data_IF_218645361545
#
_entry.id   IF_218645361545
#
_cell.length_a   1.000
_cell.length_b   1.000
_cell.length_c   1.000
_cell.angle_alpha   90.00
_cell.angle_beta   90.00
_cell.angle_gamma   90.00
#
_symmetry.space_group_name_H-M   'P 1'
#
loop_
_entity.id
_entity.type
_entity.pdbx_description
1 polymer ?
#
# COMPACT_ATOMS: atom_id res chain seq x y z
N UNK A 1 -28.70 10.88 -0.72
CA UNK A 1 -27.80 10.94 -1.53
C UNK A 1 -27.16 10.30 -2.42
N UNK A 2 -27.14 10.34 -3.41
CA UNK A 2 -26.39 9.48 -4.04
C UNK A 2 -24.64 9.64 -4.87
N UNK A 3 -23.55 8.32 -4.58
CA UNK A 3 -22.65 9.25 -5.08
C UNK A 3 -22.26 9.00 -6.12
N UNK A 4 -21.59 10.61 -6.91
CA UNK A 4 -21.65 10.77 -7.90
C UNK A 4 -20.22 10.80 -8.39
N UNK A 5 -19.50 9.98 -7.35
CA UNK A 5 -17.95 9.19 -8.04
C UNK A 5 -17.77 8.15 -7.28
N UNK A 6 -17.50 7.09 -8.32
CA UNK A 6 -16.38 6.00 -7.15
C UNK A 6 -15.48 6.03 -6.76
N UNK A 7 -15.04 5.15 -5.95
CA UNK A 7 -13.77 5.43 -4.51
C UNK A 7 -12.88 4.47 -5.15
N UNK A 8 -11.52 4.59 -5.56
CA UNK A 8 -10.36 3.86 -5.43
C UNK A 8 -9.11 4.42 -4.67
N UNK A 9 -8.11 3.73 -4.59
CA UNK A 9 -6.77 3.84 -3.97
C UNK A 9 -6.04 3.13 -4.29
N UNK A 10 -4.43 3.93 -4.47
CA UNK A 10 -3.53 3.05 -4.50
C UNK A 10 -3.18 2.64 -3.12
N UNK A 11 -2.36 1.62 -3.25
CA UNK A 11 -2.77 0.25 -2.27
C UNK A 11 -2.03 0.55 -1.03
N UNK A 12 -0.57 1.49 -1.38
CA UNK A 12 0.50 1.86 -0.22
C UNK A 12 -0.81 3.20 0.16
N UNK A 13 -1.40 3.88 -0.22
CA UNK A 13 -2.42 4.82 0.41
C UNK A 13 -3.73 4.55 1.49
N UNK A 14 -4.03 3.17 1.42
CA UNK A 14 -4.47 2.54 2.20
C UNK A 14 -3.43 1.97 3.50
N UNK A 15 -2.37 2.21 3.30
CA UNK A 15 -1.78 1.60 4.74
C UNK A 15 -0.91 3.30 5.46
N UNK A 16 -0.98 4.49 4.53
CA UNK A 16 -0.98 5.69 5.22
C UNK A 16 -2.27 6.11 5.83
N UNK A 17 -3.20 6.16 5.54
CA UNK A 17 -4.62 5.79 6.60
C UNK A 17 -4.77 5.21 7.59
N UNK A 18 -4.10 4.04 7.61
CA UNK A 18 -4.13 2.95 8.65
C UNK A 18 -3.14 3.49 9.65
N UNK A 19 -1.78 4.31 8.88
CA UNK A 19 -0.56 4.12 9.80
C UNK A 19 -1.38 6.09 10.73
N UNK A 20 -1.83 6.75 10.04
CA UNK A 20 -2.61 7.87 10.52
C UNK A 20 -3.20 7.78 12.30
N UNK A 21 -2.89 9.10 12.68
CA UNK A 21 -3.51 9.02 14.43
C UNK A 21 -5.28 8.72 13.69
N UNK A 22 -5.37 8.14 14.58
CA UNK A 22 -7.13 7.79 14.95
C UNK A 22 -8.20 8.73 14.60
N UNK A 23 -8.18 10.06 14.72
CA UNK A 23 -8.70 11.27 14.80
C UNK A 23 -8.90 11.42 13.20
N UNK A 24 -7.41 11.45 12.82
CA UNK A 24 -7.03 11.97 11.58
C UNK A 24 -7.67 10.77 10.50
N UNK A 25 -7.74 9.82 10.59
CA UNK A 25 -8.32 9.24 9.97
C UNK A 25 -9.70 9.12 9.54
N UNK A 26 -10.53 9.20 10.83
CA UNK A 26 -11.80 9.73 10.87
C UNK A 26 -12.06 10.80 9.91
N UNK A 27 -11.30 11.85 10.06
CA UNK A 27 -11.50 13.02 9.59
C UNK A 27 -11.40 12.75 8.08
N UNK A 28 -9.82 11.78 7.86
CA UNK A 28 -9.98 12.03 6.04
C UNK A 28 -11.20 11.10 5.54
N UNK A 29 -11.53 10.34 6.27
CA UNK A 29 -13.11 9.20 5.36
C UNK A 29 -13.91 10.03 5.18
N UNK A 30 -14.08 11.31 6.61
CA UNK A 30 -15.31 12.00 6.15
C UNK A 30 -15.25 12.82 4.99
N UNK A 31 -13.83 13.20 4.82
CA UNK A 31 -13.62 14.53 3.55
C UNK A 31 -13.74 13.49 2.24
N UNK A 32 -13.20 12.01 2.40
CA UNK A 32 -13.30 11.07 1.22
C UNK A 32 -14.96 10.57 0.62
N UNK A 33 -15.58 11.06 2.40
CA UNK A 33 -17.13 10.78 1.55
C UNK A 33 -17.74 12.15 0.96
N UNK A 34 -17.15 13.38 1.41
CA UNK A 34 -17.75 14.42 0.68
C UNK A 34 -17.16 14.83 -1.07
N UNK A 35 -16.01 14.19 -0.76
CA UNK A 35 -15.57 13.91 -2.43
C UNK A 35 -15.83 12.73 -3.10
N UNK A 36 -16.27 11.66 -2.60
CA UNK A 36 -17.19 10.72 -3.30
C UNK A 36 -18.68 11.40 -4.13
N UNK A 37 -19.48 12.45 -2.97
CA UNK A 37 -20.92 12.93 -3.80
C UNK A 37 -20.44 13.97 -4.46
N UNK A 38 -18.89 14.76 -4.32
CA UNK A 38 -19.26 15.93 -5.35
C UNK A 38 -19.18 16.88 -4.54
N UNK A 39 -19.43 16.81 -3.29
CA UNK A 39 -19.73 17.95 -1.90
C UNK A 39 -18.40 18.93 -2.29
N UNK A 40 -17.59 18.18 -2.15
CA UNK A 40 -15.88 19.49 -2.31
C UNK A 40 -15.14 18.70 -3.69
N UNK A 41 -13.88 20.10 -3.85
CA UNK A 41 -12.94 19.71 -4.12
C UNK A 41 -11.68 20.40 -4.12
N UNK A 42 -11.01 19.29 -3.77
CA UNK A 42 -9.58 19.79 -3.35
C UNK A 42 -8.95 20.73 -4.47
N UNK A 43 -7.63 21.32 -3.90
CA UNK A 43 -7.16 22.15 -4.65
C UNK A 43 -6.06 21.62 -5.60
N UNK A 44 -6.58 22.26 -6.90
CA UNK A 44 -5.49 21.48 -8.13
C UNK A 44 -3.71 21.76 -7.75
N UNK A 45 -2.83 20.85 -8.05
CA UNK A 45 -1.82 20.98 -7.74
C UNK A 45 -0.56 21.10 -9.04
N UNK A 46 0.16 21.25 -8.95
CA UNK A 46 1.00 21.72 -10.57
C UNK A 46 2.32 20.69 -10.22
N UNK A 47 2.88 20.95 -11.68
CA UNK A 47 4.35 20.68 -11.68
C UNK A 47 3.83 18.74 -11.96
N UNK A 48 5.20 18.31 -10.87
CA UNK A 48 5.40 16.80 -11.07
C UNK A 48 3.93 15.98 -10.82
N UNK A 49 3.03 16.48 -10.02
CA UNK A 49 1.63 16.53 -9.23
C UNK A 49 0.27 16.96 -10.17
N UNK A 50 0.90 17.88 -11.19
CA UNK A 50 -0.06 18.30 -12.07
C UNK A 50 -1.33 16.80 -12.67
N UNK A 51 -2.88 18.05 -12.45
CA UNK A 51 -3.71 16.46 -12.68
C UNK A 51 -3.94 16.02 -11.33
N UNK A 52 -3.39 16.04 -10.24
CA UNK A 52 -3.78 15.88 -9.16
C UNK A 52 -4.22 17.02 -8.24
N UNK A 53 -4.96 17.21 -7.19
CA UNK A 53 -5.61 17.40 -6.12
C UNK A 53 -5.17 17.18 -4.49
N UNK A 54 -4.86 18.67 -3.91
CA UNK A 54 -4.68 18.25 -2.42
C UNK A 54 -5.92 18.85 -1.53
N UNK A 55 -5.79 17.84 -0.31
CA UNK A 55 -7.49 18.40 0.35
C UNK A 55 -6.93 18.32 1.67
N UNK A 56 -7.03 19.17 2.60
CA UNK A 56 -6.93 19.29 4.15
C UNK A 56 -7.86 18.51 4.77
N UNK A 57 -6.76 17.57 5.71
CA UNK A 57 -8.15 16.85 6.46
C UNK A 57 -8.37 17.18 7.96
N UNK A 58 -7.82 18.09 8.41
CA UNK A 58 -7.99 18.52 9.65
C UNK A 58 -7.90 19.68 9.75
N UNK A 59 -8.81 21.03 10.67
CA UNK A 59 -8.57 22.42 10.47
C UNK A 59 -6.92 23.42 10.65
N UNK A 60 -6.72 22.04 11.54
CA UNK A 60 -5.02 22.61 11.58
C UNK A 60 -4.24 22.78 10.48
N UNK A 61 -4.51 22.15 9.33
CA UNK A 61 -4.13 22.02 8.26
C UNK A 61 -2.82 21.46 8.07
N UNK A 62 -2.28 20.63 9.65
CA UNK A 62 -1.47 19.76 9.31
C UNK A 62 -1.19 18.31 8.60
N UNK A 63 -2.11 17.61 8.50
CA UNK A 63 -2.68 16.72 7.73
C UNK A 63 -3.22 17.11 5.91
N UNK A 64 -2.44 16.16 5.07
CA UNK A 64 -3.09 16.09 3.75
C UNK A 64 -3.31 14.94 2.91
N UNK A 65 -4.61 14.75 2.22
CA UNK A 65 -4.91 13.93 1.23
C UNK A 65 -4.37 14.12 -0.24
N UNK A 66 -3.38 13.50 -0.87
CA UNK A 66 -4.00 13.86 -2.24
C UNK A 66 -3.96 13.12 -3.01
N UNK A 67 -5.38 13.64 -4.48
CA UNK A 67 -6.08 12.56 -5.14
C UNK A 67 -6.30 12.93 -6.29
N UNK A 68 -6.64 12.12 -7.61
CA UNK A 68 -6.68 12.21 -8.71
C UNK A 68 -8.07 12.10 -8.99
N UNK A 69 -9.02 12.84 -9.78
CA UNK A 69 -10.34 12.67 -10.59
C UNK A 69 -9.93 11.99 -12.35
N UNK A 70 -10.23 10.47 -11.88
CA UNK A 70 -9.95 9.60 -13.21
C UNK A 70 -11.62 9.56 -13.76
N UNK A 71 -11.16 8.94 -14.84
CA UNK A 71 -12.27 7.75 -15.34
C UNK A 71 -12.16 6.41 -15.25
N UNK A 72 -13.39 6.24 -14.30
CA UNK A 72 -13.80 5.35 -13.76
C UNK A 72 -13.90 3.65 -15.02
N UNK A 73 -13.40 2.55 -14.06
CA UNK A 73 -13.30 1.22 -15.13
C UNK A 73 -14.38 1.08 -16.11
N UNK A 74 -14.56 0.57 -16.93
CA UNK A 74 -15.95 0.60 -18.06
C UNK A 74 -16.39 -0.53 -17.20
N UNK A 75 -15.98 -1.50 -15.68
CA UNK A 75 -17.18 -2.16 -15.10
C UNK A 75 -17.41 -1.30 -13.85
N UNK A 76 -17.58 -0.04 -13.63
CA UNK A 76 -17.89 0.92 -12.87
C UNK A 76 -19.32 1.35 -12.96
N UNK A 77 -20.08 1.70 -11.74
CA UNK A 77 -21.74 2.08 -11.86
C UNK A 77 -21.13 4.04 -12.30
N UNK A 78 -19.95 4.18 -12.01
CA UNK A 78 -19.47 5.75 -12.16
C UNK A 78 -18.89 6.15 -13.46
N UNK A 79 -18.94 6.87 -13.84
CA UNK A 79 -18.40 7.72 -15.55
C UNK A 79 -17.04 7.89 -15.00
N UNK A 80 -16.83 8.46 -13.26
CA UNK A 80 -14.90 8.70 -13.10
C UNK A 80 -15.52 8.38 -11.45
N UNK A 81 -13.87 8.28 -11.23
CA UNK A 81 -14.07 8.01 -9.69
C UNK A 81 -12.53 8.91 -9.29
N UNK A 82 -12.80 9.01 -7.71
CA UNK A 82 -11.91 9.47 -6.78
C UNK A 82 -11.03 8.67 -6.67
N UNK A 83 -9.70 8.22 -7.04
CA UNK A 83 -8.38 8.07 -6.92
C UNK A 83 -7.67 8.58 -5.85
N UNK A 84 -7.51 7.96 -4.24
CA UNK A 84 -6.46 8.55 -3.56
C UNK A 84 -4.91 8.17 -3.73
N UNK A 85 -4.15 9.04 -3.98
CA UNK A 85 -3.13 8.58 -3.91
C UNK A 85 -1.95 8.34 -2.88
N UNK A 86 -2.11 9.48 -1.47
CA UNK A 86 -1.28 9.52 -0.15
C UNK A 86 -2.36 10.19 0.75
N UNK A 87 -1.78 9.75 2.05
CA UNK A 87 -2.27 10.80 2.98
C UNK A 87 -1.10 10.97 3.70
N UNK A 88 -0.84 12.00 4.20
CA UNK A 88 0.59 12.28 5.24
C UNK A 88 0.55 13.62 5.62
N UNK A 89 1.10 13.93 6.58
CA UNK A 89 1.73 15.18 7.86
C UNK A 89 2.08 16.21 6.58
N UNK A 90 1.42 17.81 6.73
CA UNK A 90 1.90 18.75 6.16
C UNK A 90 3.74 18.52 6.02
N UNK A 91 4.61 18.17 7.07
CA UNK A 91 5.68 18.22 7.59
C UNK A 91 6.70 17.46 6.88
N UNK A 92 7.44 18.25 6.11
CA UNK A 92 8.42 17.33 5.34
C UNK A 92 7.77 17.30 3.70
N UNK A 93 6.58 17.73 3.55
CA UNK A 93 5.11 17.23 2.02
C UNK A 93 5.65 16.01 1.93
N UNK A 94 5.52 15.37 3.40
CA UNK A 94 5.29 13.85 2.82
C UNK A 94 4.24 13.23 2.00
N UNK A 95 3.08 13.59 2.34
CA UNK A 95 1.87 13.65 1.11
C UNK A 95 2.09 13.40 -0.33
N UNK A 96 3.00 14.68 -0.42
CA UNK A 96 3.36 15.06 -1.83
C UNK A 96 4.44 14.47 -2.27
N UNK A 97 5.40 13.89 -1.81
CA UNK A 97 6.44 12.98 -1.98
C UNK A 97 6.14 11.29 -1.95
N UNK A 98 4.87 11.06 -1.48
CA UNK A 98 4.44 9.87 -1.33
C UNK A 98 3.43 9.79 -2.77
N UNK A 99 2.96 10.86 -3.39
CA UNK A 99 2.33 11.07 -4.19
C UNK A 99 3.11 10.77 -5.60
N UNK A 100 4.12 11.60 -5.40
CA UNK A 100 4.68 11.99 -6.64
C UNK A 100 5.35 10.88 -7.13
N UNK A 101 6.07 9.54 -5.84
CA UNK A 101 6.96 8.79 -6.09
C UNK A 101 6.02 7.24 -7.01
N UNK A 102 4.85 7.98 -5.65
CA UNK A 102 3.72 6.24 -6.38
C UNK A 102 3.34 6.73 -7.99
N UNK A 103 3.18 7.99 -7.98
CA UNK A 103 2.54 8.30 -9.44
C UNK A 103 3.38 8.20 -10.66
N UNK A 104 5.12 8.34 -10.06
CA UNK A 104 6.04 8.10 -11.28
C UNK A 104 6.32 6.61 -11.48
N UNK A 105 6.03 5.97 -10.23
CA UNK A 105 5.86 4.33 -10.28
C UNK A 105 4.67 4.08 -11.46
N UNK A 106 3.80 4.27 -11.60
CA UNK A 106 2.55 3.56 -12.06
C UNK A 106 2.63 4.22 -13.57
N UNK A 107 2.96 5.77 -14.01
CA UNK A 107 3.67 5.84 -15.22
C UNK A 107 4.69 5.03 -15.80
N UNK A 108 5.84 4.57 -15.35
CA UNK A 108 6.71 4.08 -15.53
C UNK A 108 6.02 2.10 -16.02
N UNK A 109 4.94 1.79 -14.70
CA UNK A 109 4.61 0.49 -15.41
C UNK A 109 3.09 0.60 -16.47
N UNK A 110 2.82 2.23 -17.16
CA UNK A 110 2.28 2.05 -17.74
C UNK A 110 2.50 2.07 -19.24
N UNK A 111 3.88 2.67 -19.22
CA UNK A 111 4.32 2.98 -20.42
C UNK A 111 5.50 1.67 -20.45
N UNK A 112 5.66 0.75 -19.75
CA UNK A 112 5.83 -0.51 -20.55
C UNK A 112 5.24 -1.87 -21.40
N UNK A 113 5.38 -1.90 -22.17
CA UNK A 113 4.94 -2.89 -23.18
C UNK A 113 3.35 -3.47 -22.32
N UNK A 114 2.08 -4.08 -23.10
CA UNK A 114 1.17 -4.95 -22.31
C UNK A 114 1.95 -6.29 -21.58
N UNK A 115 3.08 -7.14 -22.42
CA UNK A 115 3.20 -7.97 -22.01
C UNK A 115 4.06 -7.70 -20.79
N UNK A 116 4.54 -6.58 -20.37
CA UNK A 116 5.10 -6.09 -18.94
C UNK A 116 4.19 -6.58 -17.94
N UNK A 117 3.14 -5.67 -17.98
CA UNK A 117 1.82 -5.68 -17.32
C UNK A 117 1.35 -7.08 -16.91
N UNK A 118 1.25 -7.88 -17.88
CA UNK A 118 1.21 -9.52 -17.83
C UNK A 118 1.95 -9.91 -17.12
N UNK A 119 3.66 -9.72 -17.04
CA UNK A 119 4.42 -10.00 -16.67
C UNK A 119 4.66 -9.67 -14.84
N UNK A 120 4.20 -8.68 -14.75
CA UNK A 120 3.98 -8.60 -13.51
C UNK A 120 2.77 -8.80 -12.79
N UNK A 121 1.51 -8.83 -13.35
CA UNK A 121 0.27 -9.58 -12.88
C UNK A 121 0.93 -11.00 -12.22
N UNK A 122 1.58 -11.62 -12.84
CA UNK A 122 2.47 -13.31 -13.12
C UNK A 122 2.96 -13.58 -12.07
N UNK A 123 3.84 -12.28 -11.61
CA UNK A 123 4.66 -12.48 -10.61
C UNK A 123 4.43 -11.87 -9.16
N UNK A 124 2.85 -10.60 -9.08
CA UNK A 124 2.14 -10.73 -7.82
C UNK A 124 1.68 -11.73 -7.85
N UNK A 125 1.24 -13.11 -8.51
CA UNK A 125 0.74 -14.01 -8.18
C UNK A 125 1.37 -15.08 -7.70
N UNK A 126 2.76 -14.97 -8.38
CA UNK A 126 3.57 -15.97 -7.67
C UNK A 126 3.64 -15.73 -6.38
N UNK A 127 3.17 -16.85 -5.57
CA UNK A 127 3.15 -17.35 -3.82
C UNK A 127 4.36 -18.55 -4.47
N UNK A 128 5.95 -18.11 -4.23
CA UNK A 128 6.84 -18.83 -3.94
C UNK A 128 6.57 -19.92 -2.86
N UNK A 129 6.40 -20.72 -3.33
CA UNK A 129 6.22 -21.88 -1.77
C UNK A 129 7.62 -22.04 -1.37
N UNK A 130 7.63 -21.32 -0.09
CA UNK A 130 9.01 -21.87 0.35
C UNK A 130 9.73 -23.25 0.28
N UNK A 131 10.95 -23.02 -0.07
CA UNK A 131 12.18 -23.87 0.51
C UNK A 131 11.73 -25.49 1.01
N UNK A 132 11.31 -26.47 0.49
CA UNK A 132 11.09 -27.67 1.34
C UNK A 132 12.57 -27.78 1.52
N UNK A 133 13.51 -27.12 2.49
CA UNK A 133 14.75 -27.57 3.16
C UNK A 133 14.49 -29.30 3.78
N UNK A 134 14.88 -30.45 3.75
CA UNK A 134 15.33 -31.49 4.31
C UNK A 134 15.73 -31.68 5.34
N UNK A 135 15.56 -31.91 6.61
CA UNK A 135 16.10 -32.19 7.95
C UNK A 135 17.42 -32.17 7.93
N UNK A 136 18.37 -31.49 8.25
CA UNK A 136 19.60 -31.73 9.10
C UNK A 136 19.45 -32.70 9.65
N UNK A 137 20.63 -33.45 8.69
CA UNK A 137 20.94 -34.91 9.21
C UNK A 137 22.82 -34.19 10.12
N UNK A 138 22.52 -34.04 11.44
CA UNK A 138 23.48 -33.81 12.34
C UNK A 138 24.41 -34.68 12.40
N UNK A 139 25.65 -34.55 12.14
CA UNK A 139 26.85 -35.81 11.89
C UNK A 139 27.31 -36.46 13.51
N UNK A 140 26.89 -37.45 13.61
CA UNK A 140 27.80 -38.25 14.43
C UNK A 140 29.43 -38.53 15.05
N UNK A 141 29.86 -37.87 16.02
CA UNK A 141 30.64 -37.89 16.93
C UNK A 141 30.88 -38.85 17.45
N UNK A 142 31.80 -39.72 17.09
CA UNK A 142 32.37 -40.67 17.89
C UNK A 142 33.08 -40.51 19.12
N UNK A 143 32.76 -41.32 20.31
CA UNK A 143 33.54 -41.59 21.78
C UNK A 143 32.89 -41.95 23.00
N UNK A 144 32.96 -43.02 22.84
CA UNK A 144 32.17 -43.97 24.08
C UNK A 144 33.34 -44.72 24.62
N UNK A 145 33.97 -44.18 26.04
CA UNK A 145 34.50 -44.67 26.63
C UNK A 145 35.07 -43.89 28.02
N UNK A 146 34.75 -44.45 29.29
CA UNK A 146 34.45 -45.77 29.95
C UNK A 146 33.72 -46.14 31.15
N UNK A 147 33.26 -46.55 31.29
CA UNK A 147 32.47 -46.81 32.95
C UNK A 147 32.21 -47.96 33.39
N UNK A 148 32.39 -48.50 34.83
CA UNK A 148 33.25 -49.11 35.72
C UNK A 148 32.45 -50.46 36.11
N UNK A 149 33.15 -51.63 36.16
CA UNK A 149 32.98 -52.62 36.82
C UNK A 149 32.79 -52.91 38.08
N UNK A 150 31.62 -53.13 38.44
CA UNK A 150 31.03 -53.44 39.93
C UNK A 150 30.94 -55.08 40.08
N UNK A 151 31.62 -55.29 41.20
CA UNK A 151 32.03 -56.50 41.47
C UNK A 151 31.12 -56.95 42.76
N UNK A 152 30.10 -58.02 42.69
CA UNK A 152 29.70 -58.75 43.68
C UNK A 152 28.67 -59.76 42.85
N UNK A 153 29.75 -61.49 42.88
CA UNK A 153 29.98 -62.18 44.60
C UNK A 153 28.42 -62.76 44.46
N UNK A 154 28.15 -63.97 44.26
CA UNK A 154 28.47 -65.41 45.25
C UNK A 154 28.48 -66.55 44.51
#
# INVERSE_FOLDING_TARGET
>A
MSARYAFAAHPEALADLRDVPEKIRDLALLELQHLVHGNERGAALQRELAGCHKVYVDPETRWRMVIQYRDAPNSSQHKREIYLLAVGERQDHAAYRAAARRLERERQHTGTDPHARRAHAARARSVHPGHFQPASGSPVPETAAPQPRYRRVR
#
